data_IF_900448107609
#
_entry.id   IF_900448107609
#
_cell.length_a   1.000
_cell.length_b   1.000
_cell.length_c   1.000
_cell.angle_alpha   90.00
_cell.angle_beta   90.00
_cell.angle_gamma   90.00
#
_symmetry.space_group_name_H-M   'P 1'
#
loop_
_entity.id
_entity.type
_entity.pdbx_description
1 polymer ?
#
# COMPACT_ATOMS: atom_id res chain seq x y z
N UNK A 1 -9.63 6.27 76.72
CA UNK A 1 -8.89 7.35 75.97
C UNK A 1 -7.33 6.84 75.42
N UNK A 2 -7.43 7.18 74.53
CA UNK A 2 -7.26 8.02 73.10
C UNK A 2 -6.57 6.81 71.98
N UNK A 3 -7.43 7.30 71.33
CA UNK A 3 -7.14 6.80 69.73
C UNK A 3 -6.05 7.27 69.03
N UNK A 4 -5.40 6.52 68.25
CA UNK A 4 -3.99 7.03 67.57
C UNK A 4 -4.05 8.60 66.70
N UNK A 5 -3.12 8.71 66.64
CA UNK A 5 -2.09 9.52 64.84
C UNK A 5 -1.30 9.18 64.45
N UNK A 6 -0.71 9.73 63.45
CA UNK A 6 -1.11 9.81 62.21
C UNK A 6 -0.39 9.23 60.94
N UNK A 7 -0.20 9.19 59.83
CA UNK A 7 0.17 9.47 58.46
C UNK A 7 1.52 8.50 57.84
N UNK A 8 1.20 8.12 56.66
CA UNK A 8 1.68 8.22 55.52
C UNK A 8 2.55 7.52 54.57
N UNK A 9 1.70 7.79 53.10
CA UNK A 9 1.99 7.43 51.65
C UNK A 9 2.90 6.14 51.32
N UNK A 10 2.44 5.47 50.55
CA UNK A 10 3.77 4.82 49.61
C UNK A 10 2.41 4.68 48.62
N UNK A 11 2.48 5.20 47.50
CA UNK A 11 1.67 5.12 45.85
C UNK A 11 2.22 3.99 45.35
N UNK A 12 1.91 2.72 45.04
CA UNK A 12 2.50 2.03 43.74
C UNK A 12 2.41 2.07 42.74
N UNK A 13 3.28 2.00 42.02
CA UNK A 13 4.30 2.50 40.78
C UNK A 13 2.97 1.22 40.04
N UNK A 14 2.32 1.71 38.92
CA UNK A 14 1.96 0.90 37.56
C UNK A 14 2.70 -0.04 37.36
N UNK A 15 1.95 -1.21 36.67
CA UNK A 15 3.07 -2.63 36.00
C UNK A 15 3.75 -1.38 34.23
N UNK A 16 4.52 -1.37 34.32
CA UNK A 16 4.73 -1.04 33.04
C UNK A 16 4.39 -1.64 32.32
N UNK A 17 3.49 -1.01 31.21
CA UNK A 17 3.26 -1.78 30.22
C UNK A 17 4.57 -1.76 28.66
N UNK A 18 4.67 -3.52 28.68
CA UNK A 18 5.56 -3.30 27.80
C UNK A 18 4.65 -2.63 26.53
N UNK A 19 5.44 -1.56 25.94
CA UNK A 19 5.28 -1.62 24.52
C UNK A 19 6.31 -2.10 23.78
N UNK A 20 5.07 -3.38 23.24
CA UNK A 20 5.68 -3.93 22.25
C UNK A 20 5.94 -2.88 21.28
N UNK A 21 6.66 -2.12 21.05
CA UNK A 21 7.11 -1.02 20.27
C UNK A 21 7.35 -1.80 19.11
N UNK A 22 6.48 -1.51 17.78
CA UNK A 22 5.95 -2.27 16.34
C UNK A 22 7.01 -2.95 16.32
N UNK A 23 6.90 -4.05 15.89
CA UNK A 23 7.55 -5.09 14.98
C UNK A 23 7.24 -4.06 13.44
N UNK A 24 7.61 -3.32 13.29
CA UNK A 24 8.19 -2.70 11.40
C UNK A 24 8.68 -3.42 11.42
N UNK A 25 8.35 -5.22 10.95
CA UNK A 25 8.76 -6.59 10.30
C UNK A 25 9.57 -5.70 9.36
N UNK A 26 10.57 -5.65 9.09
CA UNK A 26 11.54 -5.29 8.28
C UNK A 26 11.02 -6.23 6.88
N UNK A 27 10.58 -5.74 5.56
CA UNK A 27 10.19 -6.31 4.57
C UNK A 27 11.31 -6.59 4.10
N UNK A 28 12.22 -8.08 3.78
CA UNK A 28 13.25 -8.10 3.04
C UNK A 28 13.59 -8.07 1.92
N UNK A 29 14.37 -7.25 1.68
CA UNK A 29 14.83 -6.05 0.30
C UNK A 29 14.59 -7.41 -0.78
N UNK A 30 15.07 -8.93 -0.28
CA UNK A 30 15.19 -9.97 -1.60
C UNK A 30 13.30 -9.80 -1.67
N UNK A 31 12.19 -9.46 -0.83
CA UNK A 31 10.68 -10.07 -1.55
C UNK A 31 10.46 -8.65 -2.22
N UNK A 32 10.90 -7.54 -2.12
CA UNK A 32 10.62 -6.36 -3.27
C UNK A 32 11.85 -7.34 -4.40
N UNK A 33 12.98 -7.73 -4.44
CA UNK A 33 13.63 -7.93 -5.75
C UNK A 33 12.74 -9.01 -6.33
N UNK A 34 12.04 -10.03 -5.68
CA UNK A 34 11.01 -10.79 -5.99
C UNK A 34 9.81 -10.43 -6.73
N UNK A 35 9.32 -9.27 -6.38
CA UNK A 35 7.73 -8.28 -6.68
C UNK A 35 8.31 -7.60 -7.93
N UNK A 36 9.67 -7.24 -7.86
CA UNK A 36 10.36 -6.08 -9.22
C UNK A 36 10.17 -7.49 -10.73
N UNK A 37 10.57 -8.70 -10.22
CA UNK A 37 11.51 -9.70 -11.24
C UNK A 37 10.14 -10.38 -11.51
N UNK A 38 8.99 -10.53 -11.02
CA UNK A 38 7.65 -10.61 -11.44
C UNK A 38 6.87 -10.03 -12.41
N UNK A 39 7.23 -8.06 -11.76
CA UNK A 39 6.73 -7.52 -12.89
C UNK A 39 7.19 -7.15 -14.16
N UNK A 40 8.54 -7.81 -13.71
CA UNK A 40 9.36 -7.51 -15.11
C UNK A 40 8.96 -8.37 -16.53
N UNK A 41 8.75 -9.44 -15.77
CA UNK A 41 7.19 -10.35 -16.98
C UNK A 41 6.26 -10.06 -17.54
N UNK A 42 5.74 -8.72 -17.07
CA UNK A 42 4.50 -8.29 -17.88
C UNK A 42 4.93 -7.34 -19.32
N UNK A 43 6.45 -7.11 -19.20
CA UNK A 43 7.06 -6.90 -20.53
C UNK A 43 7.79 -7.54 -21.56
N UNK A 44 7.50 -8.83 -21.05
CA UNK A 44 7.46 -10.20 -21.88
C UNK A 44 6.42 -10.89 -22.54
N UNK A 45 5.52 -10.65 -21.82
CA UNK A 45 4.03 -11.26 -22.01
C UNK A 45 2.91 -10.24 -23.07
N UNK A 46 2.86 -10.92 -23.97
CA UNK A 46 1.92 -10.37 -25.00
C UNK A 46 0.73 -10.63 -25.19
N UNK A 47 0.20 -9.02 -25.45
CA UNK A 47 -1.53 -9.54 -25.10
C UNK A 47 -2.31 -10.80 -26.27
N UNK A 48 -2.79 -11.52 -25.39
CA UNK A 48 -3.55 -13.02 -26.36
C UNK A 48 -4.19 -12.29 -27.31
N UNK A 49 -5.03 -10.81 -27.33
CA UNK A 49 -5.92 -10.78 -28.39
C UNK A 49 -4.97 -10.39 -29.66
N UNK A 50 -3.95 -9.89 -29.56
CA UNK A 50 -2.99 -9.27 -30.50
C UNK A 50 -2.34 -10.67 -31.09
N UNK A 51 -1.64 -11.93 -30.03
CA UNK A 51 -1.24 -12.69 -30.46
C UNK A 51 -2.52 -13.75 -31.38
N UNK A 52 -3.65 -13.70 -30.68
CA UNK A 52 -4.24 -14.70 -31.57
C UNK A 52 -4.55 -14.26 -33.25
N UNK A 53 -4.86 -13.20 -33.36
CA UNK A 53 -4.48 -12.27 -34.98
C UNK A 53 -3.48 -12.20 -35.33
N UNK A 54 -2.59 -12.99 -35.22
CA UNK A 54 -0.95 -12.80 -35.96
C UNK A 54 -0.79 -11.75 -35.61
N UNK A 55 -0.67 -10.54 -35.65
CA UNK A 55 -0.12 -9.09 -35.28
C UNK A 55 1.49 -9.38 -35.43
N UNK A 56 2.18 -8.83 -36.37
CA UNK A 56 3.96 -8.99 -36.12
C UNK A 56 3.91 -7.78 -34.89
N UNK A 57 4.78 -8.16 -34.49
CA UNK A 57 4.87 -7.27 -32.79
C UNK A 57 3.84 -6.67 -32.27
N UNK A 58 3.42 -7.86 -31.00
CA UNK A 58 2.80 -7.52 -29.85
C UNK A 58 2.97 -6.64 -29.55
N UNK A 59 1.98 -5.83 -28.67
CA UNK A 59 2.78 -4.97 -27.62
C UNK A 59 2.42 -6.04 -26.33
N UNK A 60 3.32 -5.56 -25.20
CA UNK A 60 3.49 -6.25 -24.11
C UNK A 60 2.10 -5.47 -23.13
N UNK A 61 2.20 -6.48 -21.86
CA UNK A 61 0.96 -6.01 -21.05
C UNK A 61 1.40 -4.78 -20.16
N UNK A 62 3.06 -5.25 -19.94
CA UNK A 62 2.95 -3.68 -19.17
C UNK A 62 3.39 -2.64 -20.25
N UNK A 63 3.54 -2.49 -21.79
CA UNK A 63 3.23 -1.24 -22.53
C UNK A 63 1.72 -0.27 -22.69
N UNK A 64 0.84 -1.92 -22.10
CA UNK A 64 -0.65 -1.24 -22.46
C UNK A 64 -1.17 -1.10 -21.09
N UNK A 65 0.13 -1.49 -19.34
CA UNK A 65 -0.35 -0.52 -18.61
C UNK A 65 0.15 0.56 -18.40
N UNK A 66 1.62 0.98 -19.20
CA UNK A 66 1.94 2.57 -19.11
C UNK A 66 1.17 3.31 -20.01
N UNK A 67 0.34 2.82 -21.01
CA UNK A 67 -0.09 3.96 -21.86
C UNK A 67 -1.72 3.98 -20.90
N UNK A 68 -2.22 3.25 -20.13
CA UNK A 68 -3.40 3.25 -19.53
C UNK A 68 -3.35 4.28 -18.41
N UNK A 69 -2.07 3.96 -17.47
CA UNK A 69 -1.64 4.61 -16.45
C UNK A 69 -1.35 6.35 -16.63
N UNK A 70 -1.12 6.48 -17.95
CA UNK A 70 -0.29 7.96 -18.49
C UNK A 70 -2.29 8.65 -18.92
N UNK A 71 -2.60 7.65 -19.71
CA UNK A 71 -4.58 8.15 -19.81
C UNK A 71 -5.38 8.77 -18.45
N UNK A 72 -4.85 7.70 -17.65
CA UNK A 72 -5.68 7.84 -16.00
C UNK A 72 -5.13 9.73 -15.96
N UNK A 73 -3.52 9.51 -15.71
CA UNK A 73 -3.25 10.71 -15.00
C UNK A 73 -3.77 12.32 -15.65
N UNK A 74 -3.46 12.51 -17.05
CA UNK A 74 -3.90 13.24 -17.95
C UNK A 74 -5.57 13.40 -17.95
N UNK A 75 -6.42 12.21 -17.44
CA UNK A 75 -7.67 12.27 -17.90
C UNK A 75 -8.06 12.79 -16.38
N UNK A 76 -7.80 12.47 -15.46
CA UNK A 76 -7.93 13.70 -14.02
C UNK A 76 -7.82 15.33 -14.19
N UNK A 77 -7.13 15.56 -15.24
CA UNK A 77 -7.11 17.15 -15.59
C UNK A 77 -8.24 17.50 -16.26
N UNK A 78 -9.29 16.21 -16.94
CA UNK A 78 -10.32 17.33 -18.00
C UNK A 78 -11.22 17.13 -16.60
N UNK A 79 -11.53 18.52 -16.52
CA UNK A 79 -12.76 18.48 -16.20
C UNK A 79 -14.24 18.21 -16.48
N UNK A 80 -14.88 16.87 -15.79
CA UNK A 80 -16.19 16.30 -15.85
C UNK A 80 -16.08 14.78 -15.58
N UNK A 81 -14.52 14.59 -15.03
CA UNK A 81 -14.63 12.83 -14.56
C UNK A 81 -14.75 12.73 -13.09
N UNK A 82 -13.86 13.89 -12.38
CA UNK A 82 -14.29 14.33 -10.68
C UNK A 82 -16.17 15.15 -9.95
N UNK A 83 -16.56 14.25 -10.44
CA UNK A 83 -18.00 14.42 -9.56
C UNK A 83 -18.05 13.96 -8.37
N UNK A 84 -17.42 15.05 -7.70
CA UNK A 84 -17.15 14.34 -6.19
C UNK A 84 -18.37 14.47 -5.83
N UNK A 85 -19.34 13.64 -4.83
CA UNK A 85 -20.43 13.48 -4.18
C UNK A 85 -21.12 14.66 -3.55
N UNK A 86 -22.04 15.24 -3.96
CA UNK A 86 -23.13 15.85 -3.98
C UNK A 86 -24.20 15.59 -4.72
N UNK A 87 -24.62 14.68 -4.50
CA UNK A 87 -26.20 14.51 -4.57
C UNK A 87 -27.20 15.04 -3.79
N UNK A 88 -27.69 15.86 -4.18
CA UNK A 88 -29.08 16.11 -3.16
C UNK A 88 -30.23 16.12 -4.14
#
# INVERSE_FOLDING_TARGET
MASEPPSSSSSTPPPSLSSTGGDTSSVPASSAIDFLSLCHRLKTTKRAGWVRIDIQNPESIADHMHRMGLMALIASDIPGVYKNGNCA
#
